data_IF_727219939645
#
_entry.id   IF_727219939645
#
_cell.length_a   1.000
_cell.length_b   1.000
_cell.length_c   1.000
_cell.angle_alpha   90.00
_cell.angle_beta   90.00
_cell.angle_gamma   90.00
#
_symmetry.space_group_name_H-M   'P 1'
#
loop_
_entity.id
_entity.type
_entity.pdbx_description
1 polymer ?
#
# COMPACT_ATOMS: atom_id res chain seq x y z
N UNK A 1 27.83 -18.04 58.50
CA UNK A 1 27.06 -19.30 59.08
C UNK A 1 25.43 -18.42 58.64
N UNK A 2 24.41 -19.60 58.91
CA UNK A 2 23.33 -19.54 58.39
C UNK A 2 22.22 -18.40 58.89
N UNK A 3 21.02 -18.09 58.19
CA UNK A 3 20.15 -18.91 58.05
C UNK A 3 19.17 -18.10 57.02
N UNK A 4 18.32 -19.13 56.38
CA UNK A 4 17.38 -19.35 55.54
C UNK A 4 16.28 -19.14 56.37
N UNK A 5 14.74 -18.34 55.83
CA UNK A 5 13.62 -18.32 56.21
C UNK A 5 12.83 -17.54 54.58
N UNK A 6 12.91 -18.65 53.75
CA UNK A 6 11.11 -19.53 53.91
C UNK A 6 9.72 -18.80 53.61
N UNK A 7 9.32 -18.97 52.59
CA UNK A 7 7.58 -19.24 52.69
C UNK A 7 6.71 -17.82 53.04
N UNK A 8 5.77 -18.23 51.79
CA UNK A 8 4.48 -17.29 51.98
C UNK A 8 3.80 -18.08 50.13
N UNK A 9 2.98 -19.03 49.92
CA UNK A 9 2.06 -18.81 49.52
C UNK A 9 1.18 -18.13 49.80
N UNK A 10 0.59 -17.95 48.06
CA UNK A 10 -0.36 -18.97 47.33
C UNK A 10 -1.94 -18.18 47.51
N UNK A 11 -2.04 -18.43 46.07
CA UNK A 11 -3.36 -18.04 45.88
C UNK A 11 -3.63 -18.16 44.30
N UNK A 12 -4.18 -19.50 44.35
CA UNK A 12 -5.13 -19.83 43.12
C UNK A 12 -5.82 -18.91 43.05
N UNK A 13 -6.16 -18.50 41.84
CA UNK A 13 -7.32 -17.85 41.39
C UNK A 13 -8.14 -17.99 39.83
N UNK A 14 -8.63 -19.08 39.56
CA UNK A 14 -9.30 -19.50 38.47
C UNK A 14 -10.85 -18.58 38.12
N UNK A 15 -10.41 -17.55 37.69
CA UNK A 15 -11.96 -16.66 37.54
C UNK A 15 -12.64 -16.89 35.95
N UNK A 16 -13.62 -17.58 35.69
CA UNK A 16 -14.27 -18.36 35.25
C UNK A 16 -14.96 -17.47 33.36
N UNK A 17 -14.48 -18.13 32.47
CA UNK A 17 -14.85 -17.71 30.97
C UNK A 17 -16.09 -16.93 31.12
N UNK A 18 -16.53 -15.66 30.28
CA UNK A 18 -17.62 -15.57 29.96
C UNK A 18 -16.82 -15.34 28.34
N UNK A 19 -17.66 -16.16 27.33
CA UNK A 19 -17.85 -16.10 25.77
C UNK A 19 -19.15 -14.95 25.78
N UNK A 20 -18.66 -13.57 25.35
CA UNK A 20 -20.11 -13.42 24.86
C UNK A 20 -19.96 -13.17 23.32
N UNK A 21 -20.88 -14.15 22.04
CA UNK A 21 -21.12 -13.70 21.30
C UNK A 21 -22.06 -13.15 20.93
N UNK A 22 -22.09 -11.75 20.67
CA UNK A 22 -22.94 -11.12 20.66
C UNK A 22 -23.60 -11.20 18.88
N UNK A 23 -24.14 -12.10 18.18
CA UNK A 23 -24.59 -11.80 17.02
C UNK A 23 -25.41 -10.52 16.69
N UNK A 24 -25.17 -9.84 16.59
CA UNK A 24 -25.76 -8.61 15.93
C UNK A 24 -26.44 -9.15 13.97
N UNK A 25 -27.65 -9.42 14.10
CA UNK A 25 -28.37 -9.88 12.34
C UNK A 25 -28.86 -8.52 12.51
N UNK A 26 -29.07 -7.50 11.93
CA UNK A 26 -29.86 -6.50 11.45
C UNK A 26 -29.12 -5.74 10.02
N UNK A 27 -30.04 -5.17 9.13
CA UNK A 27 -30.75 -5.78 8.05
C UNK A 27 -30.49 -5.99 6.74
N UNK A 28 -30.62 -6.28 6.02
CA UNK A 28 -30.62 -6.10 4.25
C UNK A 28 -31.77 -4.91 3.44
N UNK A 29 -31.48 -4.08 3.93
CA UNK A 29 -31.98 -3.34 2.36
C UNK A 29 -31.58 -3.00 1.41
N UNK A 30 -31.94 -3.94 0.53
CA UNK A 30 -31.75 -4.34 -0.98
C UNK A 30 -32.72 -3.20 -1.75
N UNK A 31 -32.23 -2.01 -1.61
CA UNK A 31 -33.49 -1.51 -2.66
C UNK A 31 -33.14 -1.85 -4.49
N UNK A 32 -33.53 -3.37 -4.56
CA UNK A 32 -33.90 -4.07 -5.83
C UNK A 32 -34.83 -3.21 -6.79
N UNK A 33 -34.54 -2.42 -7.68
CA UNK A 33 -35.75 -1.92 -8.25
C UNK A 33 -35.85 -3.28 -9.51
N UNK A 34 -37.35 -3.45 -9.62
CA UNK A 34 -37.90 -4.56 -10.03
C UNK A 34 -38.46 -3.15 -11.49
N UNK A 35 -37.98 -3.57 -12.72
CA UNK A 35 -38.02 -3.45 -13.75
C UNK A 35 -39.64 -4.07 -14.48
N UNK A 36 -40.40 -3.68 -14.54
CA UNK A 36 -41.28 -4.73 -15.77
C UNK A 36 -41.91 -5.85 -15.62
N UNK A 37 -43.11 -6.12 -15.05
CA UNK A 37 -43.93 -7.10 -15.88
C UNK A 37 -45.68 -6.50 -15.86
N UNK A 38 -45.43 -6.16 -16.87
CA UNK A 38 -46.85 -6.39 -17.56
C UNK A 38 -46.60 -7.37 -18.99
N UNK A 39 -46.90 -8.31 -19.06
CA UNK A 39 -48.18 -8.84 -19.16
C UNK A 39 -48.59 -8.98 -20.96
N UNK A 40 -49.32 -10.09 -21.46
CA UNK A 40 -49.48 -10.47 -22.00
C UNK A 40 -48.88 -11.47 -23.59
N UNK A 41 -49.50 -12.40 -23.95
CA UNK A 41 -49.36 -13.36 -25.01
C UNK A 41 -49.71 -13.00 -26.15
N UNK A 42 -48.85 -13.21 -27.45
CA UNK A 42 -50.02 -13.69 -28.60
C UNK A 42 -48.47 -14.58 -29.56
N UNK A 43 -48.99 -16.12 -29.65
CA UNK A 43 -48.68 -16.81 -30.68
C UNK A 43 -48.23 -16.68 -32.26
N UNK A 44 -47.76 -16.41 -32.59
CA UNK A 44 -47.59 -16.69 -34.14
C UNK A 44 -46.46 -17.75 -34.52
N UNK A 45 -46.35 -18.67 -35.35
CA UNK A 45 -45.17 -19.30 -35.89
C UNK A 45 -44.80 -18.46 -37.21
N UNK A 46 -44.12 -18.86 -37.66
CA UNK A 46 -43.87 -18.80 -39.68
C UNK A 46 -43.07 -18.18 -40.39
N UNK A 47 -42.59 -18.93 -41.35
CA UNK A 47 -41.55 -17.94 -42.52
C UNK A 47 -39.64 -17.86 -42.33
N UNK A 48 -39.08 -18.18 -43.11
CA UNK A 48 -38.22 -17.73 -43.51
C UNK A 48 -38.54 -17.52 -44.95
N UNK A 49 -37.77 -16.22 -45.47
CA UNK A 49 -36.89 -16.75 -46.87
C UNK A 49 -35.83 -16.93 -47.06
N UNK A 50 -35.26 -17.38 -47.80
CA UNK A 50 -33.38 -17.10 -48.51
C UNK A 50 -33.08 -16.02 -49.15
N UNK A 51 -31.48 -16.19 -49.39
CA UNK A 51 -30.80 -15.07 -50.06
C UNK A 51 -30.65 -13.87 -50.63
N UNK A 52 -29.71 -13.36 -50.65
CA UNK A 52 -28.85 -12.74 -51.81
C UNK A 52 -27.60 -12.92 -51.22
N UNK A 53 -26.92 -13.11 -52.15
CA UNK A 53 -25.11 -13.11 -52.16
C UNK A 53 -24.44 -11.64 -53.10
N UNK A 54 -23.43 -11.90 -52.60
CA UNK A 54 -22.41 -11.32 -53.71
C UNK A 54 -21.91 -9.91 -53.92
N UNK A 55 -20.80 -8.70 -54.13
CA UNK A 55 -19.67 -8.95 -53.11
C UNK A 55 -18.65 -8.00 -53.07
N UNK A 56 -17.03 -8.64 -52.50
CA UNK A 56 -16.42 -7.95 -52.31
C UNK A 56 -15.44 -6.52 -52.81
N UNK A 57 -15.59 -5.70 -52.04
CA UNK A 57 -14.20 -4.50 -52.41
C UNK A 57 -12.79 -4.43 -51.30
N UNK A 58 -11.73 -4.68 -51.53
CA UNK A 58 -10.39 -5.03 -50.84
C UNK A 58 -10.17 -3.70 -50.13
N UNK A 59 -9.92 -3.69 -48.39
CA UNK A 59 -9.24 -2.97 -48.23
C UNK A 59 -7.94 -3.54 -47.78
N UNK A 60 -7.02 -2.78 -48.57
CA UNK A 60 -4.93 -2.86 -48.35
C UNK A 60 -5.14 -2.28 -47.04
N UNK A 61 -4.44 -2.99 -46.58
CA UNK A 61 -3.75 -2.95 -44.84
C UNK A 61 -2.53 -1.80 -45.38
N UNK A 62 -2.73 -0.75 -44.83
CA UNK A 62 -1.80 0.23 -44.47
C UNK A 62 -0.44 -0.35 -44.44
N UNK A 63 0.58 0.51 -44.53
CA UNK A 63 1.97 -0.25 -44.30
C UNK A 63 2.08 0.20 -42.70
N UNK A 64 2.31 -0.54 -42.32
CA UNK A 64 3.43 -0.06 -41.05
C UNK A 64 4.41 0.85 -40.68
N UNK A 65 3.84 1.42 -40.06
CA UNK A 65 5.58 2.53 -39.68
C UNK A 65 6.03 1.80 -38.40
N UNK A 66 7.18 1.69 -39.09
CA UNK A 66 8.75 1.01 -37.98
C UNK A 66 8.32 2.24 -37.11
N UNK A 67 8.80 1.81 -35.20
CA UNK A 67 9.14 2.51 -34.52
C UNK A 67 9.99 2.92 -34.92
N UNK A 68 10.37 4.68 -35.03
CA UNK A 68 11.72 5.26 -35.38
C UNK A 68 12.36 4.96 -34.06
N UNK A 69 13.23 4.00 -33.59
CA UNK A 69 14.26 3.76 -32.80
C UNK A 69 14.61 4.87 -31.82
N UNK A 70 14.21 5.72 -30.86
CA UNK A 70 14.90 6.57 -30.02
C UNK A 70 16.71 6.22 -29.34
N UNK A 71 16.94 6.77 -29.85
CA UNK A 71 18.23 7.18 -29.45
C UNK A 71 18.36 6.71 -27.81
N UNK A 72 18.59 5.77 -27.76
CA UNK A 72 19.12 5.03 -26.10
C UNK A 72 20.26 6.55 -25.66
N UNK A 73 20.02 7.61 -25.39
CA UNK A 73 20.67 8.39 -24.65
C UNK A 73 21.46 7.28 -23.39
N UNK A 74 23.03 7.35 -23.41
CA UNK A 74 23.54 6.85 -22.61
C UNK A 74 23.23 7.82 -21.50
N UNK A 75 21.87 7.08 -20.31
CA UNK A 75 21.50 7.01 -19.40
C UNK A 75 23.17 6.17 -18.53
N UNK A 76 24.06 7.02 -18.23
CA UNK A 76 25.26 6.98 -17.23
C UNK A 76 24.60 5.23 -16.23
N UNK A 77 24.56 4.31 -16.41
CA UNK A 77 24.52 3.50 -15.53
C UNK A 77 25.35 3.56 -14.23
N UNK A 78 24.41 4.41 -13.32
CA UNK A 78 24.78 4.43 -11.38
C UNK A 78 24.95 3.20 -11.22
N UNK A 79 25.84 2.32 -11.96
CA UNK A 79 25.95 1.21 -11.09
C UNK A 79 25.72 1.57 -9.58
N UNK A 80 24.90 -0.14 -8.63
CA UNK A 80 24.55 -0.10 -7.71
C UNK A 80 25.28 0.20 -6.11
N UNK A 81 26.43 0.12 -6.33
CA UNK A 81 27.66 1.21 -5.81
C UNK A 81 27.75 2.35 -5.44
N UNK A 82 26.87 3.06 -5.67
CA UNK A 82 26.77 4.78 -5.77
C UNK A 82 25.76 5.33 -5.09
N UNK A 83 25.08 3.68 -4.38
CA UNK A 83 24.19 4.15 -3.28
C UNK A 83 25.18 4.64 -1.77
N UNK A 84 25.59 5.23 -1.77
CA UNK A 84 26.02 5.97 -0.64
C UNK A 84 25.05 5.39 0.35
N UNK A 85 25.40 4.80 1.34
CA UNK A 85 24.88 4.26 2.48
C UNK A 85 24.32 5.94 3.86
N UNK A 86 23.44 5.69 3.98
CA UNK A 86 22.90 7.40 4.48
C UNK A 86 23.41 7.15 6.06
N UNK A 87 23.91 5.97 6.52
CA UNK A 87 24.66 5.41 7.87
C UNK A 87 25.63 6.17 8.01
N UNK A 88 26.17 6.51 6.94
CA UNK A 88 27.32 6.73 6.75
C UNK A 88 27.87 8.58 6.41
N UNK A 89 26.96 8.92 6.30
CA UNK A 89 27.05 10.08 6.37
C UNK A 89 27.91 10.96 7.52
N UNK A 90 28.22 12.53 6.70
CA UNK A 90 28.91 13.52 8.53
C UNK A 90 27.58 13.66 8.72
N UNK A 91 26.52 14.29 8.38
CA UNK A 91 25.66 14.62 9.34
C UNK A 91 24.64 13.39 10.02
N UNK A 92 24.79 11.97 9.64
CA UNK A 92 24.24 11.20 10.32
C UNK A 92 25.39 11.24 11.78
N UNK A 93 26.87 11.29 11.69
CA UNK A 93 27.37 10.75 12.51
C UNK A 93 28.32 11.86 13.47
N UNK A 94 27.02 13.09 12.78
CA UNK A 94 27.53 14.28 14.13
C UNK A 94 25.86 14.65 14.85
N UNK A 95 25.18 13.83 14.81
CA UNK A 95 23.92 13.15 15.27
C UNK A 95 24.55 12.72 16.73
N UNK A 96 23.54 12.59 17.87
CA UNK A 96 23.82 12.21 19.43
C UNK A 96 23.55 10.78 19.15
N UNK A 97 24.38 9.92 19.89
CA UNK A 97 23.86 8.41 20.30
C UNK A 97 22.51 8.01 19.86
N UNK A 98 21.42 8.44 20.46
CA UNK A 98 20.22 8.69 20.68
C UNK A 98 19.60 8.65 19.29
N UNK A 99 19.70 9.97 18.62
CA UNK A 99 19.02 10.36 17.37
C UNK A 99 19.86 9.04 16.32
N UNK A 100 21.08 8.53 16.27
CA UNK A 100 21.65 7.91 15.14
C UNK A 100 21.28 6.53 15.76
N UNK A 101 20.56 6.16 17.15
CA UNK A 101 19.74 4.73 17.58
C UNK A 101 18.40 5.05 16.59
N UNK A 102 17.62 6.21 16.56
CA UNK A 102 16.39 6.80 15.94
C UNK A 102 16.66 6.55 14.43
N UNK A 103 17.99 6.94 14.06
CA UNK A 103 17.93 7.28 12.49
C UNK A 103 18.52 5.62 11.74
N UNK A 104 18.51 4.81 12.81
CA UNK A 104 18.57 3.18 12.12
C UNK A 104 17.90 3.11 11.90
N UNK A 105 16.99 2.84 13.09
CA UNK A 105 15.18 2.16 13.24
C UNK A 105 14.38 2.81 11.98
N UNK A 106 14.84 4.54 11.80
CA UNK A 106 13.81 4.67 10.76
C UNK A 106 14.19 4.13 9.50
N UNK A 107 15.30 4.11 9.24
CA UNK A 107 16.10 3.70 7.76
C UNK A 107 15.56 2.34 7.84
N UNK A 108 15.67 1.30 8.85
CA UNK A 108 14.84 -0.16 8.79
C UNK A 108 13.83 -0.36 8.59
N UNK A 109 12.79 0.53 8.81
CA UNK A 109 11.43 1.26 8.71
C UNK A 109 10.76 1.65 6.92
N UNK A 110 11.68 2.37 6.96
CA UNK A 110 12.01 2.75 5.24
C UNK A 110 12.02 1.74 4.17
N UNK A 111 13.01 1.38 4.64
CA UNK A 111 13.30 -0.14 3.76
C UNK A 111 12.75 -1.14 3.82
N UNK A 112 11.83 -1.77 4.58
CA UNK A 112 10.53 -2.61 4.61
C UNK A 112 9.32 -2.06 4.11
N UNK A 113 9.25 -0.28 4.37
CA UNK A 113 8.40 0.31 3.79
C UNK A 113 8.30 0.26 2.03
N UNK A 114 10.04 0.69 1.74
CA UNK A 114 10.30 0.69 0.10
C UNK A 114 9.89 -0.85 -0.30
N UNK A 115 10.28 -2.04 0.00
CA UNK A 115 10.25 -3.39 -0.30
C UNK A 115 8.78 -3.64 -0.56
N UNK A 116 7.58 -3.20 0.51
CA UNK A 116 6.19 -3.56 0.56
C UNK A 116 5.39 -2.55 -0.83
N UNK A 117 6.22 -1.34 -0.70
CA UNK A 117 5.49 -0.53 -1.90
C UNK A 117 5.88 -0.60 -3.85
N UNK A 118 7.02 -1.88 -3.63
CA UNK A 118 7.82 -2.13 -4.76
C UNK A 118 6.69 -3.54 -4.85
N UNK A 119 6.67 -4.33 -4.11
CA UNK A 119 5.50 -5.24 -4.11
C UNK A 119 4.61 -4.57 -4.39
N UNK A 120 3.49 -3.61 -4.13
CA UNK A 120 2.81 -2.70 -5.07
C UNK A 120 3.16 -1.77 -6.43
N UNK A 121 3.65 -2.42 -7.13
CA UNK A 121 4.19 -1.33 -8.15
C UNK A 121 4.46 -0.41 -8.12
N UNK A 122 4.89 0.38 -7.22
CA UNK A 122 5.51 1.69 -6.50
C UNK A 122 7.31 1.81 -6.28
N UNK A 123 7.72 2.65 -7.16
CA UNK A 123 9.17 2.72 -6.70
C UNK A 123 9.34 3.77 -5.66
N UNK A 124 9.03 3.64 -4.63
CA UNK A 124 9.20 4.34 -3.20
C UNK A 124 10.27 4.77 -3.35
N UNK A 125 10.84 6.33 -2.64
CA UNK A 125 12.50 6.82 -2.61
C UNK A 125 11.74 7.85 -1.11
N UNK A 126 12.19 7.85 -0.35
CA UNK A 126 12.69 8.67 0.63
C UNK A 126 13.67 9.72 1.00
N UNK A 127 13.96 10.70 1.64
CA UNK A 127 15.34 11.57 2.55
C UNK A 127 15.23 11.21 3.39
N UNK A 128 16.54 10.76 4.32
CA UNK A 128 16.66 10.50 5.70
C UNK A 128 16.53 11.73 6.47
N UNK A 129 15.84 12.34 7.36
CA UNK A 129 15.67 13.17 8.04
C UNK A 129 16.53 14.41 8.65
N UNK A 130 18.04 13.75 8.60
CA UNK A 130 19.45 14.26 8.75
C UNK A 130 19.72 15.25 7.72
N UNK A 131 19.57 14.51 6.48
CA UNK A 131 19.89 14.86 5.45
C UNK A 131 18.84 16.34 4.97
N UNK A 132 17.64 16.66 5.44
CA UNK A 132 16.78 17.49 5.02
C UNK A 132 17.43 18.53 5.39
N UNK A 133 18.12 19.83 4.91
CA UNK A 133 18.55 21.06 5.04
C UNK A 133 17.74 22.35 5.47
N UNK A 134 18.37 22.51 6.69
CA UNK A 134 17.71 23.69 7.96
C UNK A 134 17.19 24.57 7.47
N UNK A 135 17.11 24.56 5.73
CA UNK A 135 16.65 25.91 5.51
C UNK A 135 14.62 25.73 4.94
N UNK A 136 14.08 25.98 6.24
CA UNK A 136 12.50 25.64 6.20
C UNK A 136 11.74 26.01 5.02
N UNK A 137 12.25 27.05 4.13
CA UNK A 137 11.72 27.83 2.97
C UNK A 137 11.70 27.01 1.84
N UNK A 138 12.12 25.41 1.70
CA UNK A 138 11.93 24.38 1.01
C UNK A 138 11.59 22.98 1.65
N UNK A 139 10.15 22.88 1.51
CA UNK A 139 9.81 21.31 1.92
C UNK A 139 10.52 20.73 0.92
N UNK A 140 10.83 19.56 1.57
CA UNK A 140 11.56 18.42 0.52
C UNK A 140 9.85 17.80 -0.21
N UNK A 141 10.23 17.70 -1.52
CA UNK A 141 8.76 17.20 -2.25
C UNK A 141 8.98 15.84 -1.84
N UNK A 142 7.48 15.78 -1.27
CA UNK A 142 6.83 14.23 -0.55
C UNK A 142 6.88 13.51 -2.57
N UNK A 143 6.98 12.33 -2.25
CA UNK A 143 7.73 11.40 -3.22
C UNK A 143 6.16 10.95 -4.08
N UNK A 144 5.50 10.95 -3.04
CA UNK A 144 4.04 10.98 -4.19
C UNK A 144 3.67 12.14 -5.13
N UNK A 145 4.37 13.25 -5.00
CA UNK A 145 4.00 14.48 -5.95
C UNK A 145 5.28 14.20 -6.99
N UNK A 146 6.04 13.00 -6.79
CA UNK A 146 6.71 13.33 -8.28
C UNK A 146 6.01 12.13 -9.14
N UNK A 147 5.10 11.56 -8.43
CA UNK A 147 4.08 10.57 -9.27
C UNK A 147 2.80 11.33 -10.74
N UNK A 148 2.73 10.55 -11.74
CA UNK A 148 1.93 10.88 -11.99
C UNK A 148 0.33 11.49 -11.88
N UNK A 149 -0.48 12.24 -11.97
CA UNK A 149 -1.27 12.64 -11.41
C UNK A 149 -2.67 11.39 -10.92
N UNK A 150 -2.77 11.34 -11.67
CA UNK A 150 -3.18 9.92 -12.21
C UNK A 150 -3.01 8.55 -10.65
N UNK A 151 -2.22 8.35 -10.94
CA UNK A 151 -1.72 7.44 -9.82
C UNK A 151 -1.22 7.36 -8.00
N UNK A 152 -1.13 8.96 -7.95
CA UNK A 152 -1.32 10.04 -6.44
C UNK A 152 -2.48 9.16 -5.65
N UNK A 153 -3.36 8.85 -5.88
CA UNK A 153 -4.54 8.23 -5.33
C UNK A 153 -3.89 6.92 -4.54
N UNK A 154 -4.13 6.30 -5.67
CA UNK A 154 -3.98 4.84 -5.46
C UNK A 154 -2.26 4.59 -4.58
N UNK A 155 -1.01 5.69 -5.01
CA UNK A 155 -0.06 5.48 -4.76
C UNK A 155 -0.04 5.88 -2.78
N UNK A 156 -1.15 6.88 -2.24
CA UNK A 156 -1.22 6.91 -0.86
C UNK A 156 -1.57 5.99 -0.20
N UNK A 157 -3.00 5.34 -0.92
CA UNK A 157 -3.75 4.13 -0.34
C UNK A 157 -2.77 2.95 -0.19
N UNK A 158 -1.86 2.37 -0.94
CA UNK A 158 -0.73 1.68 -0.72
C UNK A 158 0.20 2.41 0.28
N UNK A 159 0.45 3.01 0.48
CA UNK A 159 1.65 3.63 1.59
C UNK A 159 0.95 3.88 3.02
N UNK A 160 -0.38 4.49 2.98
CA UNK A 160 -1.03 5.00 4.30
C UNK A 160 -2.06 4.01 4.54
N UNK A 161 -2.99 3.15 3.30
CA UNK A 161 -3.84 2.35 4.10
C UNK A 161 -5.41 3.47 4.20
N UNK A 162 -6.19 2.48 4.66
CA UNK A 162 -7.13 3.31 5.10
C UNK A 162 -7.88 2.63 6.60
N UNK A 163 -6.90 2.98 7.62
CA UNK A 163 -7.05 2.30 8.53
C UNK A 163 -7.96 3.25 10.18
N UNK A 164 -8.03 4.89 9.52
CA UNK A 164 -8.83 5.17 10.33
C UNK A 164 -7.61 6.07 11.11
N UNK A 165 -8.15 6.08 12.26
CA UNK A 165 -7.13 6.50 13.69
C UNK A 165 -7.69 6.39 15.10
N UNK A 166 -6.76 6.38 16.13
CA UNK A 166 -7.16 6.00 17.52
C UNK A 166 -7.52 4.50 17.66
N UNK A 167 -8.57 4.28 18.34
CA UNK A 167 -8.65 2.77 18.46
C UNK A 167 -8.98 2.03 17.33
N UNK A 168 -9.78 2.55 16.24
CA UNK A 168 -10.25 2.31 15.16
C UNK A 168 -9.05 1.38 14.78
N UNK A 169 -7.63 1.98 14.46
CA UNK A 169 -6.56 1.71 13.72
C UNK A 169 -6.10 0.31 13.77
N UNK A 170 -5.74 -0.34 12.74
CA UNK A 170 -5.23 -1.64 12.65
C UNK A 170 -3.72 -1.45 11.44
N UNK A 171 -3.18 -2.48 11.91
CA UNK A 171 -1.54 -2.27 10.77
C UNK A 171 -1.65 -2.93 9.57
N UNK A 172 -2.75 -3.74 9.45
CA UNK A 172 -2.91 -4.50 8.52
C UNK A 172 -3.93 -3.76 7.29
N UNK A 173 -4.70 -2.76 8.06
CA UNK A 173 -5.65 -1.52 7.01
C UNK A 173 -4.48 -0.57 6.62
N UNK A 174 -3.42 -0.17 7.35
CA UNK A 174 -2.47 1.02 7.58
C UNK A 174 -1.36 1.01 6.33
N UNK A 175 -1.51 0.32 5.18
CA UNK A 175 -1.22 0.24 3.76
C UNK A 175 0.55 -0.60 4.43
N UNK A 176 1.48 -0.13 3.65
CA UNK A 176 2.91 -0.51 3.51
C UNK A 176 3.29 0.28 5.19
N UNK A 177 3.41 1.24 5.10
CA UNK A 177 3.17 1.98 6.81
C UNK A 177 3.02 0.99 7.72
N UNK A 178 1.62 0.64 7.97
CA UNK A 178 1.34 -0.50 9.09
C UNK A 178 2.02 -1.34 8.59
N UNK A 179 2.37 -2.12 7.60
CA UNK A 179 2.95 -3.19 7.89
C UNK A 179 4.62 -3.40 8.14
N UNK A 180 5.10 -1.91 8.05
CA UNK A 180 6.70 -2.00 8.10
C UNK A 180 6.59 -1.45 9.57
N UNK A 181 5.81 -0.86 10.63
CA UNK A 181 5.42 -0.57 12.02
C UNK A 181 5.38 -1.77 12.35
N UNK A 182 4.46 -2.46 11.99
CA UNK A 182 4.23 -4.06 12.83
C UNK A 182 5.40 -4.61 12.87
N UNK A 183 6.17 -5.10 11.51
CA UNK A 183 7.19 -6.02 11.56
C UNK A 183 8.17 -5.30 12.27
N UNK A 184 8.35 -4.40 12.98
CA UNK A 184 9.65 -3.82 13.22
C UNK A 184 8.95 -3.64 14.95
N UNK A 185 7.94 -4.69 15.42
CA UNK A 185 7.29 -4.27 16.71
C UNK A 185 6.91 -3.09 17.20
N UNK A 186 6.56 -2.25 16.57
CA UNK A 186 6.41 -0.54 16.79
C UNK A 186 4.89 -0.53 16.82
N UNK A 187 3.72 -1.46 16.75
CA UNK A 187 2.41 -0.79 16.79
C UNK A 187 2.08 -0.07 17.86
N UNK A 188 2.71 -0.07 19.22
CA UNK A 188 1.65 0.78 20.36
C UNK A 188 3.32 1.34 20.61
N UNK A 189 3.81 1.95 19.87
CA UNK A 189 5.26 3.19 20.16
C UNK A 189 4.21 4.00 20.05
N UNK A 190 3.90 5.18 20.30
CA UNK A 190 3.34 6.72 20.27
C UNK A 190 4.29 7.90 20.78
#
# INVERSE_FOLDING_TARGET
MKKKLALGIGVVGAGLLTLSLTVFGMGAAATLNPADADESATRAAESLPTAAVVPADAITPAPTETPTTSETSDADSIEPTDIVDPLLSDAFTAMTPDEQANGREWIETQTITAACMKDKGYSYTFEPFWEREGDSAVRPVMWVNTLPASERANARLALDGDTGAGADYHWDDAGCWGYAVHNMGNDNKH
#
